data_IF_222179843887
#
_entry.id   IF_222179843887
#
_cell.length_a   1.000
_cell.length_b   1.000
_cell.length_c   1.000
_cell.angle_alpha   90.00
_cell.angle_beta   90.00
_cell.angle_gamma   90.00
#
_symmetry.space_group_name_H-M   'P 1'
#
loop_
_entity.id
_entity.type
_entity.pdbx_description
1 polymer ?
#
# COMPACT_ATOMS: atom_id res chain seq x y z
N UNK A 1 27.11 -14.06 8.00
CA UNK A 1 25.31 -14.64 8.03
C UNK A 1 24.74 -15.34 6.62
N UNK A 2 24.09 -16.86 6.96
CA UNK A 2 23.60 -17.69 6.09
C UNK A 2 22.23 -16.19 5.56
N UNK A 3 21.95 -15.95 4.20
CA UNK A 3 21.17 -15.86 3.89
C UNK A 3 19.82 -16.56 3.66
N UNK A 4 18.91 -16.89 4.51
CA UNK A 4 17.60 -17.55 4.54
C UNK A 4 16.54 -17.34 3.45
N UNK A 5 16.25 -17.94 2.79
CA UNK A 5 15.33 -17.82 1.34
C UNK A 5 13.30 -17.90 2.20
N UNK A 6 13.02 -16.91 1.80
CA UNK A 6 11.59 -16.82 1.72
C UNK A 6 10.49 -17.50 1.57
N UNK A 7 9.68 -18.68 2.15
CA UNK A 7 8.88 -19.41 1.05
C UNK A 7 7.29 -19.05 2.29
N UNK A 8 6.31 -18.89 1.27
CA UNK A 8 5.28 -18.92 1.56
C UNK A 8 4.62 -20.73 1.84
N UNK A 9 3.69 -20.92 3.19
CA UNK A 9 2.94 -21.72 3.45
C UNK A 9 2.08 -22.23 2.79
N UNK A 10 1.43 -21.00 2.12
CA UNK A 10 0.37 -20.87 0.90
C UNK A 10 0.62 -21.65 -0.25
N UNK A 11 1.73 -21.78 -0.86
CA UNK A 11 2.19 -22.03 -1.97
C UNK A 11 1.86 -23.36 -1.87
N UNK A 12 1.80 -23.80 -3.22
CA UNK A 12 1.29 -25.22 -3.60
C UNK A 12 3.07 -25.97 -3.10
N UNK A 13 2.91 -27.29 -3.06
CA UNK A 13 3.96 -27.86 -2.74
C UNK A 13 4.88 -28.10 -4.03
N UNK A 14 4.44 -28.56 -5.18
CA UNK A 14 5.07 -28.76 -6.73
C UNK A 14 5.79 -27.61 -6.69
N UNK A 15 5.05 -26.19 -6.63
CA UNK A 15 6.07 -24.42 -7.02
C UNK A 15 7.02 -24.50 -6.01
N UNK A 16 6.79 -24.67 -4.84
CA UNK A 16 7.88 -24.65 -3.76
C UNK A 16 8.80 -25.46 -4.32
N UNK A 17 8.90 -27.16 -4.38
CA UNK A 17 9.68 -27.68 -4.65
C UNK A 17 10.34 -27.63 -5.71
N UNK A 18 9.54 -26.98 -6.98
CA UNK A 18 10.30 -26.93 -8.48
C UNK A 18 11.34 -25.54 -8.24
N UNK A 19 10.69 -24.47 -7.50
CA UNK A 19 11.58 -23.44 -7.17
C UNK A 19 12.96 -23.41 -6.63
N UNK A 20 12.51 -24.14 -5.49
CA UNK A 20 14.04 -24.39 -4.48
C UNK A 20 13.75 -26.14 -3.82
N UNK A 21 14.44 -26.82 -5.07
CA UNK A 21 14.46 -28.40 -5.46
C UNK A 21 14.91 -28.68 -3.85
N UNK A 22 15.47 -28.13 -2.88
CA UNK A 22 15.96 -28.20 -1.58
C UNK A 22 15.20 -28.69 -0.52
N UNK A 23 13.77 -27.89 -0.56
CA UNK A 23 12.54 -27.93 0.42
C UNK A 23 11.85 -29.54 0.00
N UNK A 24 12.45 -30.07 -1.17
CA UNK A 24 11.67 -31.54 -1.23
C UNK A 24 12.56 -32.39 -0.01
N UNK A 25 14.45 -32.07 0.00
CA UNK A 25 14.64 -33.03 1.25
C UNK A 25 13.95 -32.79 2.19
N UNK A 26 14.06 -31.59 2.62
CA UNK A 26 13.34 -30.63 4.03
C UNK A 26 11.95 -31.56 4.60
N UNK A 27 11.02 -31.58 3.44
CA UNK A 27 9.67 -32.44 3.47
C UNK A 27 10.18 -33.80 3.87
N UNK A 28 10.74 -34.40 3.30
CA UNK A 28 11.28 -35.96 2.87
C UNK A 28 11.58 -35.89 4.36
N UNK A 29 12.65 -35.08 5.00
CA UNK A 29 13.13 -36.06 6.40
C UNK A 29 11.96 -35.03 7.53
N UNK A 30 10.81 -34.78 7.49
CA UNK A 30 9.42 -34.05 8.12
C UNK A 30 8.65 -35.32 7.75
N UNK A 31 9.01 -36.68 7.41
CA UNK A 31 8.10 -37.51 7.26
C UNK A 31 6.62 -37.41 5.82
N UNK A 32 7.33 -36.97 4.96
CA UNK A 32 6.15 -36.72 3.78
C UNK A 32 7.07 -37.70 2.82
N UNK A 33 6.85 -39.36 3.05
CA UNK A 33 7.82 -40.31 2.50
C UNK A 33 7.37 -39.92 0.96
N UNK A 34 6.21 -39.98 0.42
CA UNK A 34 6.13 -40.16 -0.71
C UNK A 34 6.31 -38.82 -1.58
N UNK A 35 6.67 -37.81 -1.25
CA UNK A 35 7.23 -36.42 -2.05
C UNK A 35 8.36 -37.00 -2.67
N UNK A 36 8.84 -38.08 -2.99
CA UNK A 36 10.07 -38.60 -3.68
C UNK A 36 9.50 -39.39 -4.79
N UNK A 37 8.29 -39.74 -4.97
CA UNK A 37 7.30 -40.49 -5.97
C UNK A 37 7.09 -39.57 -6.78
N UNK A 38 7.85 -39.67 -8.26
CA UNK A 38 7.15 -38.63 -9.35
C UNK A 38 5.65 -38.62 -9.54
N UNK A 39 4.94 -39.99 -9.63
CA UNK A 39 3.49 -39.73 -9.99
C UNK A 39 2.66 -39.06 -8.53
N UNK A 40 3.22 -39.04 -7.80
CA UNK A 40 2.80 -38.20 -6.62
C UNK A 40 2.86 -37.09 -6.08
N UNK A 41 3.95 -36.75 -6.81
CA UNK A 41 4.52 -35.20 -7.00
C UNK A 41 3.81 -34.61 -7.76
N UNK A 42 4.14 -35.08 -9.19
CA UNK A 42 3.64 -34.20 -10.70
C UNK A 42 1.84 -34.41 -10.43
N UNK A 43 1.17 -34.82 -9.38
CA UNK A 43 -0.10 -34.84 -9.61
C UNK A 43 -0.85 -34.21 -8.02
N UNK A 44 -0.40 -34.37 -6.93
CA UNK A 44 -0.74 -34.39 -5.69
C UNK A 44 -0.55 -33.00 -5.48
N UNK A 45 1.38 -32.67 -5.46
CA UNK A 45 1.88 -31.93 -5.22
C UNK A 45 1.32 -30.74 -5.47
N UNK A 46 0.72 -30.36 -6.50
CA UNK A 46 -0.05 -29.18 -7.61
C UNK A 46 -0.85 -28.34 -7.05
N UNK A 47 -1.57 -29.47 -6.32
CA UNK A 47 -3.30 -28.80 -5.29
C UNK A 47 -2.76 -28.76 -4.15
N UNK A 48 -1.98 -29.07 -3.59
CA UNK A 48 -1.69 -29.57 -2.18
C UNK A 48 -0.78 -28.48 -1.80
N UNK A 49 -1.12 -27.17 -0.80
CA UNK A 49 -0.34 -26.79 0.10
C UNK A 49 0.36 -27.07 0.93
N UNK A 50 1.40 -26.63 1.32
CA UNK A 50 2.75 -26.86 2.56
C UNK A 50 1.95 -26.59 3.66
N UNK A 51 0.70 -25.93 3.71
CA UNK A 51 0.01 -25.77 5.35
C UNK A 51 -0.94 -27.05 5.55
N UNK A 52 -1.38 -27.07 4.12
CA UNK A 52 -2.69 -28.77 4.30
C UNK A 52 -1.74 -29.66 4.55
N UNK A 53 -1.31 -30.03 4.20
CA UNK A 53 -0.07 -30.83 4.05
C UNK A 53 0.67 -31.43 5.41
N UNK A 54 0.88 -30.41 6.19
CA UNK A 54 1.65 -30.21 7.70
C UNK A 54 0.40 -30.86 8.23
N UNK A 55 -0.72 -29.90 8.46
CA UNK A 55 -1.87 -30.06 9.12
C UNK A 55 -2.60 -31.55 9.38
N UNK A 56 -2.39 -31.99 7.80
CA UNK A 56 -2.83 -33.75 7.52
C UNK A 56 -1.64 -34.78 8.05
N UNK A 57 -0.43 -34.45 8.21
CA UNK A 57 0.35 -35.21 9.02
C UNK A 57 0.42 -34.55 10.67
N UNK A 58 -0.50 -33.72 10.93
CA UNK A 58 -0.38 -33.89 12.20
C UNK A 58 1.29 -32.76 12.78
N UNK A 59 1.52 -32.17 12.04
CA UNK A 59 2.76 -31.26 11.84
C UNK A 59 2.99 -30.08 12.60
N UNK A 60 3.57 -29.75 13.53
CA UNK A 60 3.44 -28.22 14.60
C UNK A 60 4.06 -27.12 13.53
N UNK A 61 3.47 -26.30 13.58
CA UNK A 61 4.08 -24.79 12.86
C UNK A 61 5.81 -24.41 13.56
N UNK A 62 5.79 -24.98 14.50
CA UNK A 62 6.77 -24.61 15.27
C UNK A 62 7.87 -26.15 14.39
N UNK A 63 7.65 -27.09 14.43
CA UNK A 63 8.88 -28.31 14.07
C UNK A 63 8.43 -27.66 12.76
N UNK A 64 7.46 -27.52 11.97
CA UNK A 64 8.11 -27.17 10.48
C UNK A 64 8.89 -26.15 10.37
N UNK A 65 8.82 -24.86 11.21
CA UNK A 65 9.38 -23.84 10.62
C UNK A 65 11.31 -24.71 11.42
N UNK A 66 11.47 -24.95 12.23
CA UNK A 66 12.14 -25.37 12.64
C UNK A 66 13.40 -26.14 12.14
N UNK A 67 12.36 -27.47 10.95
CA UNK A 67 13.07 -28.13 10.16
C UNK A 67 13.63 -27.08 8.69
N UNK A 68 12.78 -26.19 8.35
CA UNK A 68 12.95 -25.68 6.90
C UNK A 68 13.87 -24.80 7.12
N UNK A 69 14.15 -24.44 8.35
CA UNK A 69 15.47 -23.22 8.68
C UNK A 69 16.86 -23.97 8.51
N UNK A 70 16.75 -25.14 8.91
CA UNK A 70 18.10 -26.58 9.04
C UNK A 70 18.31 -26.37 7.09
N UNK A 71 17.63 -25.94 6.50
CA UNK A 71 17.59 -25.96 5.04
C UNK A 71 17.82 -24.84 4.39
N UNK A 72 18.15 -23.96 5.21
CA UNK A 72 18.12 -22.22 4.92
C UNK A 72 16.97 -21.63 4.46
N UNK A 73 15.84 -22.04 4.95
CA UNK A 73 14.21 -21.94 4.74
C UNK A 73 13.45 -20.78 5.31
N UNK A 74 13.29 -20.01 5.41
CA UNK A 74 12.21 -19.24 6.69
C UNK A 74 10.56 -18.81 6.37
N UNK A 75 10.13 -19.83 7.18
CA UNK A 75 8.58 -19.79 6.50
C UNK A 75 7.85 -18.35 6.76
N UNK A 76 7.20 -17.89 5.77
CA UNK A 76 6.77 -16.44 6.17
C UNK A 76 5.49 -16.97 7.36
N UNK A 77 5.38 -16.37 8.26
CA UNK A 77 4.23 -16.58 9.04
C UNK A 77 2.78 -16.85 9.07
N UNK A 78 2.36 -17.52 8.26
CA UNK A 78 0.56 -17.54 8.34
C UNK A 78 0.51 -18.05 9.72
N UNK A 79 0.53 -17.07 10.30
CA UNK A 79 -0.50 -16.90 12.20
C UNK A 79 -2.19 -17.32 11.30
N UNK A 80 -2.91 -17.72 11.75
CA UNK A 80 -4.42 -17.96 11.45
C UNK A 80 -4.82 -16.72 10.63
N UNK A 81 -5.57 -16.51 9.54
CA UNK A 81 -6.25 -15.37 8.90
C UNK A 81 -6.97 -14.37 9.94
N UNK A 82 -7.29 -15.11 10.74
CA UNK A 82 -8.16 -14.50 11.97
C UNK A 82 -7.05 -13.91 12.99
N UNK A 83 -6.20 -14.89 13.26
CA UNK A 83 -4.86 -14.31 13.82
C UNK A 83 -3.85 -13.14 13.31
N UNK A 84 -4.00 -13.10 11.86
CA UNK A 84 -3.08 -11.64 11.52
C UNK A 84 -4.16 -10.81 11.07
N UNK A 85 -5.15 -10.61 10.99
CA UNK A 85 -6.30 -9.77 10.64
C UNK A 85 -6.62 -9.20 12.17
N UNK A 86 -6.73 -10.11 13.66
CA UNK A 86 -6.44 -9.53 14.51
C UNK A 86 -5.27 -8.50 15.13
N UNK A 87 -4.28 -9.24 14.52
CA UNK A 87 -2.68 -8.37 14.59
C UNK A 87 -2.61 -6.63 14.17
N UNK A 88 -3.53 -6.69 12.85
CA UNK A 88 -3.71 -5.83 11.82
C UNK A 88 -4.47 -5.09 12.57
N UNK A 89 -5.37 -5.41 13.05
CA UNK A 89 -6.91 -4.52 13.93
C UNK A 89 -5.71 -4.12 14.83
N UNK A 90 -4.88 -4.49 15.56
CA UNK A 90 -4.08 -4.02 17.43
C UNK A 90 -4.03 -2.81 16.74
N UNK A 91 -2.34 -3.46 15.57
CA UNK A 91 -2.07 -2.23 15.33
C UNK A 91 -2.21 -1.05 14.61
N UNK A 92 -3.32 -0.90 14.08
CA UNK A 92 -4.65 0.21 13.47
C UNK A 92 -4.84 0.91 14.82
N UNK A 93 -5.44 -0.10 15.73
CA UNK A 93 -5.87 0.46 16.79
C UNK A 93 -4.74 1.45 17.69
N UNK A 94 -3.95 0.47 17.97
CA UNK A 94 -2.66 1.48 18.47
C UNK A 94 -2.43 2.76 18.30
N UNK A 95 -2.06 2.36 16.77
CA UNK A 95 -1.50 3.83 16.06
C UNK A 95 -2.56 5.14 16.33
N UNK A 96 -4.19 4.54 16.51
CA UNK A 96 -4.95 5.77 16.95
C UNK A 96 -4.97 6.40 17.86
N UNK A 97 -4.63 5.63 19.02
CA UNK A 97 -4.33 6.37 20.21
C UNK A 97 -2.78 7.28 20.18
N UNK A 98 -1.95 7.37 19.18
CA UNK A 98 -1.20 8.07 19.11
C UNK A 98 0.37 6.93 19.55
N UNK A 99 0.38 6.19 19.59
CA UNK A 99 1.42 5.32 20.09
C UNK A 99 2.56 5.30 18.50
N UNK A 100 3.62 5.33 19.30
CA UNK A 100 5.13 5.57 18.33
C UNK A 100 5.32 5.26 17.05
N UNK A 101 5.30 5.64 16.09
CA UNK A 101 5.48 5.07 14.51
C UNK A 101 6.61 4.03 14.05
N UNK A 102 7.59 4.41 15.07
CA UNK A 102 9.14 3.59 14.95
C UNK A 102 8.17 2.17 15.38
N UNK A 103 8.09 2.29 16.52
CA UNK A 103 7.84 0.79 17.24
C UNK A 103 6.37 0.16 16.83
N UNK A 104 5.58 1.53 16.36
CA UNK A 104 4.38 0.15 15.22
C UNK A 104 5.37 -0.84 13.73
N UNK A 105 6.09 0.57 13.51
CA UNK A 105 6.71 -0.17 12.38
C UNK A 105 7.55 -1.46 12.74
N UNK A 106 8.37 -1.68 14.13
CA UNK A 106 9.16 -2.73 14.18
C UNK A 106 8.11 -4.20 14.59
N UNK A 107 7.05 -3.65 14.77
CA UNK A 107 6.02 -4.22 15.80
C UNK A 107 5.07 -5.01 14.25
N UNK A 108 5.07 -4.28 13.37
CA UNK A 108 4.43 -4.44 11.65
C UNK A 108 5.36 -5.22 11.34
N UNK A 109 7.13 -5.16 11.04
CA UNK A 109 7.98 -5.89 10.24
C UNK A 109 7.84 -7.42 11.12
N UNK A 110 7.93 -7.32 12.46
CA UNK A 110 8.26 -8.11 13.23
C UNK A 110 7.07 -9.47 13.29
N UNK A 111 5.82 -9.10 13.22
CA UNK A 111 4.13 -10.11 12.93
C UNK A 111 3.82 -10.12 12.43
N UNK A 112 3.70 -9.28 11.15
CA UNK A 112 3.31 -8.72 9.59
C UNK A 112 4.43 -8.52 8.21
N UNK A 113 5.33 -9.93 8.11
CA UNK A 113 6.44 -8.98 7.07
C UNK A 113 5.98 -8.93 5.89
N UNK A 114 4.78 -8.93 4.95
CA UNK A 114 4.06 -8.33 4.22
C UNK A 114 2.84 -8.51 4.57
N UNK A 115 1.54 -7.43 3.70
CA UNK A 115 0.16 -7.09 4.07
C UNK A 115 -0.06 -6.90 2.47
N UNK A 116 -1.09 -7.38 1.93
CA UNK A 116 -1.52 -6.54 0.69
C UNK A 116 -2.92 -5.50 0.84
N UNK A 117 -2.51 -4.50 0.01
CA UNK A 117 -3.72 -3.53 0.13
C UNK A 117 -5.16 -4.15 0.70
N UNK A 118 -5.53 -5.36 0.19
CA UNK A 118 -6.87 -6.46 0.50
C UNK A 118 -6.85 -6.63 1.95
N UNK A 119 -5.97 -7.07 2.26
CA UNK A 119 -6.13 -7.34 4.12
C UNK A 119 -5.51 -6.22 5.35
N UNK A 120 -5.45 -5.01 4.72
CA UNK A 120 -5.91 -3.92 5.32
C UNK A 120 -7.37 -3.23 5.25
N UNK A 121 -7.71 -3.36 3.57
CA UNK A 121 -9.03 -3.13 3.76
C UNK A 121 -10.07 -3.60 4.60
N UNK A 122 -9.94 -5.10 4.13
CA UNK A 122 -10.74 -6.16 5.01
C UNK A 122 -10.44 -5.76 6.51
N UNK A 123 -9.76 -5.87 7.11
CA UNK A 123 -9.27 -5.45 8.64
C UNK A 123 -9.95 -4.27 8.98
N UNK A 124 -10.01 -2.89 8.42
CA UNK A 124 -10.96 -1.63 8.81
C UNK A 124 -11.68 -2.03 8.34
N UNK A 125 -12.70 -2.49 7.26
CA UNK A 125 -13.94 -2.70 7.07
C UNK A 125 -14.77 -3.15 8.74
N UNK A 126 -13.79 -4.50 8.68
CA UNK A 126 -14.26 -5.41 10.36
C UNK A 126 -13.88 -4.34 11.49
N UNK A 127 -13.13 -3.33 11.63
CA UNK A 127 -13.18 -2.63 12.58
C UNK A 127 -14.30 -1.25 12.69
N UNK A 128 -14.66 -1.04 11.73
CA UNK A 128 -16.24 -0.11 11.74
C UNK A 128 -17.18 -0.48 11.60
N UNK A 129 -17.29 -2.31 11.32
CA UNK A 129 -18.55 -3.23 11.68
C UNK A 129 -18.26 -3.33 13.35
N UNK A 130 -17.71 -3.70 13.53
CA UNK A 130 -17.28 -3.51 15.55
C UNK A 130 -17.18 -2.05 16.22
N UNK A 131 -17.69 -1.09 15.29
CA UNK A 131 -17.80 0.12 15.84
C UNK A 131 -17.14 1.33 16.09
N UNK A 132 -15.92 1.29 15.17
CA UNK A 132 -15.19 2.50 15.11
C UNK A 132 -15.60 3.56 14.20
N UNK A 133 -16.02 4.76 14.33
CA UNK A 133 -16.34 5.38 13.19
C UNK A 133 -16.11 5.65 12.16
N UNK A 134 -16.65 5.87 10.99
CA UNK A 134 -16.10 6.13 9.58
C UNK A 134 -15.23 7.18 9.63
N UNK A 135 -15.28 8.33 10.33
CA UNK A 135 -14.39 9.47 10.04
C UNK A 135 -12.94 8.93 11.08
N UNK A 136 -13.19 7.92 12.07
CA UNK A 136 -11.29 8.17 12.65
C UNK A 136 -11.16 6.68 11.53
N UNK A 137 -11.89 5.98 11.05
CA UNK A 137 -11.23 4.87 10.06
C UNK A 137 -10.99 5.38 8.70
N UNK A 138 -11.65 6.79 8.31
CA UNK A 138 -10.43 7.36 7.52
C UNK A 138 -9.35 8.11 7.48
N UNK A 139 -9.04 8.83 9.22
CA UNK A 139 -7.64 9.21 9.42
C UNK A 139 -6.95 7.99 9.14
N UNK A 140 -6.92 6.31 9.18
CA UNK A 140 -5.79 5.57 8.68
C UNK A 140 -5.40 5.28 7.88
N UNK A 141 -6.10 5.82 6.86
CA UNK A 141 -5.72 5.53 5.47
C UNK A 141 -4.21 5.83 5.09
N UNK A 142 -4.08 7.63 5.92
CA UNK A 142 -3.10 7.76 5.97
C UNK A 142 -1.25 6.89 6.01
N UNK A 143 -1.81 6.22 7.30
CA UNK A 143 -0.66 5.25 8.17
C UNK A 143 -0.52 3.90 7.76
N UNK A 144 -1.72 3.22 6.63
CA UNK A 144 -1.50 2.46 5.62
C UNK A 144 -0.89 2.72 4.36
N UNK A 145 -0.29 4.19 4.10
CA UNK A 145 1.01 4.30 3.47
C UNK A 145 1.85 4.17 3.95
N UNK A 146 2.22 4.45 5.62
CA UNK A 146 3.31 5.09 6.36
C UNK A 146 4.31 3.69 6.74
N UNK A 147 3.33 2.92 6.81
CA UNK A 147 3.78 1.56 7.53
C UNK A 147 3.89 0.21 6.26
N UNK A 148 2.98 0.19 5.06
CA UNK A 148 3.05 -0.58 4.14
C UNK A 148 4.13 -0.35 2.67
N UNK A 149 4.03 1.40 2.88
CA UNK A 149 5.28 1.01 1.45
C UNK A 149 6.64 0.66 1.79
N UNK A 150 6.97 0.15 2.74
CA UNK A 150 8.16 -1.20 2.88
C UNK A 150 7.59 -2.53 2.88
N UNK A 151 6.24 -2.68 3.27
CA UNK A 151 5.99 -4.20 3.29
C UNK A 151 5.03 -4.14 2.18
N UNK A 152 4.85 -3.68 1.27
CA UNK A 152 4.08 -3.72 0.26
C UNK A 152 5.03 -4.54 -1.05
N UNK A 153 4.50 -5.72 -1.22
CA UNK A 153 5.01 -6.40 -2.45
C UNK A 153 5.00 -5.25 -3.26
N UNK A 154 5.88 -4.86 -4.05
CA UNK A 154 5.92 -4.41 -5.29
C UNK A 154 6.21 -4.83 -6.52
N UNK A 155 6.29 -6.16 -6.52
CA UNK A 155 6.60 -7.23 -7.40
C UNK A 155 5.93 -7.28 -8.52
N UNK A 156 5.00 -6.54 -8.74
CA UNK A 156 5.11 -5.74 -10.01
C UNK A 156 5.27 -4.42 -10.28
N UNK A 157 6.36 -4.47 -11.05
CA UNK A 157 7.07 -3.65 -12.01
C UNK A 157 5.67 -3.70 -13.23
N UNK A 158 5.06 -2.76 -12.34
CA UNK A 158 4.07 -2.01 -13.63
C UNK A 158 4.00 -0.65 -14.03
N UNK A 159 5.26 -0.53 -14.29
CA UNK A 159 5.47 0.74 -15.03
C UNK A 159 4.66 1.25 -16.01
N UNK A 160 3.59 1.56 -15.20
CA UNK A 160 2.48 2.36 -15.87
C UNK A 160 2.47 4.00 -16.45
N UNK A 161 3.16 4.23 -17.79
CA UNK A 161 2.95 5.51 -18.34
C UNK A 161 2.55 6.95 -17.39
N UNK A 162 1.22 6.48 -17.42
CA UNK A 162 0.03 7.16 -16.90
C UNK A 162 0.52 7.77 -15.00
N UNK A 163 1.32 5.91 -14.47
CA UNK A 163 1.64 6.62 -12.68
C UNK A 163 2.75 7.52 -13.07
N UNK A 164 3.80 7.49 -14.22
CA UNK A 164 4.74 8.20 -13.83
C UNK A 164 5.04 9.43 -14.23
N UNK A 165 3.80 9.87 -15.57
CA UNK A 165 3.06 11.48 -15.63
C UNK A 165 2.51 12.27 -14.30
N UNK A 166 1.63 11.43 -13.53
CA UNK A 166 1.26 11.51 -12.58
C UNK A 166 2.01 12.23 -11.11
N UNK A 167 3.12 11.27 -11.06
CA UNK A 167 4.44 11.42 -9.96
C UNK A 167 5.14 12.58 -10.75
N UNK A 168 5.20 13.21 -12.00
CA UNK A 168 6.23 14.30 -12.56
C UNK A 168 5.70 15.41 -11.97
N UNK A 169 3.96 15.14 -12.04
CA UNK A 169 3.22 16.53 -11.83
C UNK A 169 3.36 16.62 -10.65
N UNK A 170 3.58 15.85 -9.52
CA UNK A 170 3.63 16.16 -8.26
C UNK A 170 5.23 16.81 -8.01
N UNK A 171 6.29 16.08 -8.54
CA UNK A 171 7.62 16.53 -8.22
C UNK A 171 7.66 18.29 -8.95
N UNK A 172 6.65 18.60 -10.09
CA UNK A 172 6.33 20.02 -10.47
C UNK A 172 5.82 20.94 -9.48
N UNK A 173 5.02 20.32 -8.92
CA UNK A 173 4.11 21.30 -7.45
C UNK A 173 5.35 21.01 -6.54
N UNK A 174 5.56 19.96 -6.63
CA UNK A 174 6.61 20.68 -4.70
C UNK A 174 8.09 21.26 -5.24
N UNK A 175 8.17 21.09 -6.48
CA UNK A 175 9.48 22.37 -6.73
C UNK A 175 9.14 23.98 -6.85
N UNK A 176 7.50 23.95 -7.46
CA UNK A 176 6.87 25.54 -7.35
C UNK A 176 6.54 25.78 -6.30
N UNK A 177 6.32 24.82 -5.32
CA UNK A 177 5.83 25.56 -3.41
C UNK A 177 7.21 25.74 -2.80
N UNK A 178 7.86 25.33 -3.23
CA UNK A 178 9.25 25.60 -2.41
C UNK A 178 9.88 26.26 -3.14
N UNK A 179 10.01 26.81 -4.82
CA UNK A 179 10.33 28.62 -4.94
C UNK A 179 9.89 29.33 -4.18
N UNK A 180 8.85 29.18 -3.51
CA UNK A 180 7.87 30.19 -2.57
C UNK A 180 8.60 30.84 -1.25
N UNK A 181 9.74 31.69 -1.06
CA UNK A 181 10.87 31.74 -0.21
C UNK A 181 9.78 33.12 0.70
N UNK A 182 9.26 33.74 -0.19
CA UNK A 182 9.16 35.32 0.83
C UNK A 182 7.63 35.48 0.01
N UNK A 183 6.91 37.23 0.26
CA UNK A 183 6.25 38.15 0.09
C UNK A 183 6.38 38.70 -1.39
N UNK A 184 5.61 38.57 -2.51
CA UNK A 184 6.07 39.55 -3.74
C UNK A 184 6.25 37.97 -4.45
N UNK A 185 5.48 36.93 -4.70
CA UNK A 185 6.19 36.07 -5.84
C UNK A 185 4.25 35.39 -6.58
N UNK A 186 3.57 36.92 -6.59
CA UNK A 186 2.38 36.21 -7.23
C UNK A 186 1.94 35.40 -8.10
N UNK A 187 3.24 35.52 -9.38
CA UNK A 187 3.32 34.78 -10.68
C UNK A 187 3.34 33.54 -9.87
N UNK A 188 4.18 32.94 -9.32
CA UNK A 188 4.73 31.96 -8.95
C UNK A 188 3.26 31.41 -8.36
N UNK A 189 2.41 32.30 -7.51
CA UNK A 189 1.35 31.17 -6.67
C UNK A 189 0.22 31.55 -7.39
N UNK A 190 0.32 31.81 -8.83
CA UNK A 190 -0.64 32.04 -10.10
C UNK A 190 -0.36 30.95 -10.70
N UNK A 191 1.05 30.20 -11.06
CA UNK A 191 1.38 29.33 -11.45
C UNK A 191 0.81 27.89 -10.87
N UNK A 192 1.66 28.23 -9.41
CA UNK A 192 1.55 26.87 -8.46
C UNK A 192 -0.63 26.55 -8.86
N UNK A 193 -1.70 27.76 -8.53
CA UNK A 193 -2.93 27.54 -8.65
C UNK A 193 -3.07 27.03 -10.01
N UNK A 194 -2.92 27.13 -10.86
CA UNK A 194 -3.03 26.73 -12.45
C UNK A 194 -2.59 25.18 -12.52
N UNK A 195 -1.02 24.53 -12.06
CA UNK A 195 -0.66 23.44 -12.01
C UNK A 195 -1.33 22.47 -10.72
N UNK A 196 -1.86 22.88 -9.79
CA UNK A 196 -2.44 22.04 -8.79
C UNK A 196 -4.07 22.02 -9.24
N UNK A 197 -4.94 22.64 -10.15
CA UNK A 197 -5.83 22.88 -10.43
C UNK A 197 -6.36 21.95 -11.56
N UNK A 198 -5.16 21.49 -12.55
CA UNK A 198 -4.92 21.03 -13.57
C UNK A 198 -4.70 19.80 -13.69
N UNK A 199 -4.04 19.57 -12.37
CA UNK A 199 -3.50 17.84 -11.88
C UNK A 199 -4.85 17.62 -11.27
N UNK A 200 -5.25 18.43 -10.09
CA UNK A 200 -6.64 17.99 -9.37
C UNK A 200 -7.37 17.36 -10.38
N UNK A 201 -7.97 18.16 -11.46
CA UNK A 201 -9.12 17.86 -12.45
C UNK A 201 -8.63 16.62 -13.46
N UNK A 202 -7.26 16.43 -13.61
CA UNK A 202 -7.33 15.36 -14.39
C UNK A 202 -7.25 13.64 -13.37
N UNK A 203 -6.66 14.33 -11.88
CA UNK A 203 -6.87 13.06 -10.89
C UNK A 203 -8.31 12.57 -10.79
N UNK A 204 -9.13 13.76 -11.03
CA UNK A 204 -10.75 12.97 -10.61
C UNK A 204 -11.69 12.66 -12.12
N UNK A 205 -11.00 12.81 -13.50
CA UNK A 205 -11.38 12.65 -14.65
C UNK A 205 -10.88 11.64 -14.72
N UNK A 206 -10.00 11.26 -15.28
CA UNK A 206 -8.90 10.08 -15.15
C UNK A 206 -9.25 8.95 -13.99
N UNK A 207 -8.73 9.06 -12.87
CA UNK A 207 -8.30 8.00 -11.76
C UNK A 207 -9.04 7.51 -10.98
N UNK A 208 -9.83 8.66 -10.85
CA UNK A 208 -11.00 7.98 -9.69
C UNK A 208 -12.32 8.10 -10.88
N UNK A 209 -12.68 8.48 -12.15
CA UNK A 209 -13.21 7.92 -12.47
C UNK A 209 -13.15 6.51 -13.22
N UNK A 210 -12.03 6.06 -13.44
CA UNK A 210 -11.72 4.56 -13.52
C UNK A 210 -12.21 3.62 -12.48
N UNK A 211 -11.48 4.32 -11.28
CA UNK A 211 -12.23 3.47 -9.85
C UNK A 211 -13.63 3.68 -9.83
N UNK A 212 -14.41 4.24 -10.56
CA UNK A 212 -15.69 4.60 -10.21
C UNK A 212 -16.15 3.16 -10.52
N UNK A 213 -15.60 2.55 -12.02
CA UNK A 213 -15.97 1.62 -12.62
C UNK A 213 -16.42 0.41 -11.96
N UNK A 214 -15.40 0.04 -11.02
CA UNK A 214 -15.22 -0.86 -9.99
C UNK A 214 -15.78 -0.59 -8.64
N UNK A 215 -16.68 0.58 -8.58
CA UNK A 215 -17.24 0.25 -7.09
C UNK A 215 -16.02 0.68 -6.15
N UNK A 216 -14.80 1.63 -6.24
CA UNK A 216 -13.88 2.13 -5.36
C UNK A 216 -13.75 3.12 -5.39
N UNK A 217 -14.98 3.73 -4.91
CA UNK A 217 -14.94 5.33 -5.40
C UNK A 217 -14.74 5.99 -4.32
N UNK A 218 -14.84 5.61 -2.39
CA UNK A 218 -15.11 6.42 -1.38
C UNK A 218 -13.44 7.28 -1.03
N UNK A 219 -12.29 6.65 -1.22
CA UNK A 219 -10.99 7.34 -0.77
C UNK A 219 -11.24 8.57 -1.51
N UNK A 220 -11.66 8.72 -3.09
CA UNK A 220 -11.40 9.84 -3.93
C UNK A 220 -13.02 10.69 -3.47
N UNK A 221 -13.43 11.07 -2.88
CA UNK A 221 -14.89 11.40 -2.44
C UNK A 221 -14.22 12.30 -1.55
N UNK A 222 -13.17 11.98 -0.49
CA UNK A 222 -12.36 12.75 0.73
C UNK A 222 -11.24 13.49 0.14
N UNK A 223 -10.87 13.18 -0.50
CA UNK A 223 -9.45 13.37 -1.82
C UNK A 223 -10.09 14.68 -2.70
N UNK A 224 -11.10 14.55 -2.58
CA UNK A 224 -11.91 15.50 -4.01
C UNK A 224 -12.38 16.92 -2.75
N UNK A 225 -12.38 16.96 -1.56
CA UNK A 225 -13.01 17.88 -0.88
C UNK A 225 -11.60 18.58 -0.61
N UNK A 226 -10.69 17.78 0.03
CA UNK A 226 -9.34 18.64 0.23
C UNK A 226 -8.78 19.44 -0.70
N UNK A 227 -8.74 18.39 -2.30
CA UNK A 227 -8.14 19.19 -3.82
C UNK A 227 -9.11 20.77 -3.54
N UNK A 228 -9.76 20.76 -3.21
CA UNK A 228 -10.87 21.93 -3.73
C UNK A 228 -10.73 23.21 -2.43
N UNK A 229 -10.66 22.85 -0.99
CA UNK A 229 -10.25 23.04 0.34
C UNK A 229 -8.76 23.97 -0.22
N UNK A 230 -7.50 23.02 -0.72
CA UNK A 230 -6.34 23.54 -1.21
C UNK A 230 -6.54 24.32 -2.32
N UNK A 231 -7.34 24.60 -3.10
CA UNK A 231 -7.62 25.52 -4.27
C UNK A 231 -7.80 26.84 -3.93
N UNK A 232 -8.75 26.43 -2.72
CA UNK A 232 -9.63 27.53 -2.18
C UNK A 232 -8.91 28.38 -1.41
N UNK A 233 -7.78 27.80 -0.64
CA UNK A 233 -6.96 28.47 0.42
C UNK A 233 -6.09 29.24 -0.20
N UNK A 234 -5.57 28.63 -1.66
CA UNK A 234 -4.03 29.13 -2.38
C UNK A 234 -5.01 30.27 -3.01
N UNK A 235 -6.20 30.23 -3.55
CA UNK A 235 -6.84 31.43 -4.34
C UNK A 235 -7.10 32.43 -3.16
N UNK A 236 -7.26 32.19 -1.82
CA UNK A 236 -7.25 33.18 -0.81
C UNK A 236 -5.50 34.26 -0.33
N UNK A 237 -4.99 33.40 -0.77
CA UNK A 237 -3.36 33.54 -0.50
C UNK A 237 -3.25 34.45 -2.05
N UNK A 238 -3.55 33.93 -2.86
CA UNK A 238 -3.20 35.14 -4.03
C UNK A 238 -4.14 36.30 -3.78
N UNK A 239 -5.45 36.60 -3.65
CA UNK A 239 -6.19 37.66 -3.30
C UNK A 239 -5.56 38.46 -2.23
N UNK A 240 -4.92 38.11 -0.89
CA UNK A 240 -4.14 38.49 -0.06
C UNK A 240 -2.77 39.31 -0.32
N UNK A 241 -2.36 38.21 -1.15
CA UNK A 241 -0.74 38.92 -1.73
C UNK A 241 -1.47 40.31 -2.61
N UNK A 242 -2.56 40.09 -3.97
CA UNK A 242 -2.55 41.49 -4.89
C UNK A 242 -3.06 42.30 -3.69
N UNK A 243 -3.09 42.50 -2.64
CA UNK A 243 -3.76 43.60 -1.69
C UNK A 243 -2.78 43.73 -0.44
N UNK A 244 -0.92 43.07 -0.65
CA UNK A 244 -0.53 43.26 0.73
C UNK A 244 -0.54 43.09 1.91
N UNK A 245 -1.60 41.93 1.86
CA UNK A 245 -1.87 41.36 3.59
C UNK A 245 -1.27 40.22 3.75
N UNK A 246 -0.46 39.47 2.66
CA UNK A 246 0.05 38.08 2.49
C UNK A 246 0.36 37.66 3.95
N UNK A 247 0.50 36.29 4.76
CA UNK A 247 0.70 35.94 5.33
C UNK A 247 1.52 34.81 5.70
N UNK A 248 2.73 35.16 6.34
CA UNK A 248 3.48 33.86 5.73
C UNK A 248 2.98 32.79 6.88
N UNK A 249 2.10 32.23 7.48
CA UNK A 249 2.20 31.26 7.96
C UNK A 249 0.83 30.47 7.43
N UNK A 250 0.00 31.15 6.52
CA UNK A 250 -0.87 30.88 5.41
C UNK A 250 -0.22 30.16 4.78
N UNK A 251 1.33 30.70 4.13
CA UNK A 251 1.86 30.04 2.86
C UNK A 251 2.26 28.54 3.70
N UNK A 252 3.10 28.67 4.85
CA UNK A 252 3.34 27.50 5.43
C UNK A 252 2.48 26.41 5.77
N UNK A 253 0.88 26.64 5.79
CA UNK A 253 -0.06 25.72 6.26
C UNK A 253 -0.10 25.36 4.93
N UNK A 254 -0.48 26.44 3.97
CA UNK A 254 -0.67 25.62 2.32
C UNK A 254 0.43 24.55 1.90
N UNK A 255 1.37 24.93 2.24
CA UNK A 255 2.47 24.20 1.76
C UNK A 255 2.43 22.32 3.02
N UNK A 256 1.64 22.68 3.71
CA UNK A 256 1.77 21.26 5.01
C UNK A 256 0.88 20.62 4.29
N UNK A 257 -0.52 21.30 3.60
CA UNK A 257 -1.47 20.97 3.47
C UNK A 257 -1.00 19.83 1.49
N UNK A 258 -0.34 20.36 0.99
CA UNK A 258 0.14 20.42 0.05
C UNK A 258 1.13 18.86 -0.31
N UNK A 259 1.88 18.90 0.51
CA UNK A 259 2.57 17.75 0.76
C UNK A 259 1.88 16.68 1.58
N UNK A 260 1.33 17.23 2.36
CA UNK A 260 0.46 16.21 2.76
C UNK A 260 -0.89 15.30 1.82
N UNK A 261 -1.02 16.24 0.38
CA UNK A 261 -1.89 15.74 -0.81
C UNK A 261 -0.89 14.71 -1.61
N UNK A 262 -0.27 15.26 -1.78
CA UNK A 262 0.95 14.57 -2.31
C UNK A 262 1.16 12.89 -1.89
N UNK A 263 1.55 13.41 -0.51
CA UNK A 263 1.74 12.07 0.16
C UNK A 263 0.73 10.99 0.41
N UNK A 264 -0.47 11.72 0.02
CA UNK A 264 -1.98 10.58 -0.24
C UNK A 264 -2.02 9.71 -1.36
N UNK A 265 -1.80 11.07 -2.22
CA UNK A 265 -1.72 10.27 -4.00
C UNK A 265 -0.89 9.22 -4.42
N UNK A 266 0.49 9.47 -4.21
CA UNK A 266 1.64 8.72 -4.06
C UNK A 266 2.04 7.03 -3.77
N UNK A 267 0.90 7.13 -2.60
CA UNK A 267 1.36 6.26 -1.36
C UNK A 267 -0.39 5.63 -1.19
N UNK A 268 -1.34 6.07 -1.07
CA UNK A 268 -2.83 6.10 -0.91
C UNK A 268 -3.30 5.72 -2.44
N UNK A 269 -3.58 6.38 -3.27
CA UNK A 269 -4.30 6.78 -4.95
C UNK A 269 -3.48 6.01 -5.73
N UNK A 270 -2.39 5.92 -6.24
CA UNK A 270 -1.52 5.58 -6.75
C UNK A 270 -1.86 3.82 -6.45
N UNK A 271 -1.16 3.52 -5.47
CA UNK A 271 -1.45 2.06 -5.02
C UNK A 271 -2.91 1.55 -5.01
N UNK A 272 -3.68 2.02 -5.40
CA UNK A 272 -5.38 1.60 -5.09
C UNK A 272 -5.65 1.54 -6.37
N UNK A 273 -5.48 2.56 -7.71
CA UNK A 273 -4.74 2.71 -8.33
C UNK A 273 -4.29 1.14 -9.05
N UNK A 274 -3.32 0.76 -9.15
CA UNK A 274 -2.62 -0.35 -9.21
C UNK A 274 -3.22 -1.22 -8.61
N UNK A 275 -3.93 -1.64 -7.88
CA UNK A 275 -4.71 -2.69 -7.33
C UNK A 275 -5.98 -3.01 -7.69
N UNK A 276 -6.70 -2.21 -8.50
CA UNK A 276 -8.01 -2.40 -8.66
C UNK A 276 -8.25 -2.61 -10.18
N UNK A 277 -7.49 -1.50 -11.44
CA UNK A 277 -7.33 -1.15 -12.69
C UNK A 277 -6.74 -1.95 -13.52
N UNK A 278 -7.28 -2.44 -14.32
CA UNK A 278 -6.25 -3.53 -15.21
C UNK A 278 -5.48 -2.47 -16.22
N UNK A 279 -5.06 -3.03 -17.14
CA UNK A 279 -3.85 -2.71 -17.87
C UNK A 279 -4.32 -1.88 -19.06
N UNK A 280 -5.79 -2.13 -19.69
CA UNK A 280 -6.33 -1.20 -20.90
C UNK A 280 -7.18 -0.34 -19.80
N UNK A 281 -7.63 -0.09 -18.29
CA UNK A 281 -7.58 0.90 -18.21
C UNK A 281 -6.13 2.06 -17.73
N UNK A 282 -5.53 1.54 -17.43
CA UNK A 282 -4.26 2.62 -17.42
C UNK A 282 -4.02 3.08 -18.85
N UNK A 283 -3.34 1.98 -20.26
CA UNK A 283 -3.61 2.68 -21.19
C UNK A 283 -4.68 3.98 -21.94
N UNK A 284 -5.92 3.81 -21.09
CA UNK A 284 -7.13 4.30 -21.78
C UNK A 284 -6.67 6.18 -21.20
N UNK A 285 -6.10 5.79 -19.38
CA UNK A 285 -6.09 6.98 -19.01
C UNK A 285 -4.36 7.56 -19.99
N UNK A 286 -3.52 7.21 -20.58
CA UNK A 286 -2.44 7.66 -20.56
C UNK A 286 -2.73 8.52 -22.10
N UNK A 287 -3.69 7.52 -22.69
CA UNK A 287 -4.16 8.36 -23.95
C UNK A 287 -4.87 9.74 -23.80
N UNK A 288 -5.75 9.71 -22.99
CA UNK A 288 -6.58 10.78 -22.55
C UNK A 288 -5.39 11.87 -21.10
N UNK A 289 -4.76 11.68 -20.87
CA UNK A 289 -3.41 12.24 -20.10
C UNK A 289 -3.09 13.62 -20.72
N UNK A 290 -3.12 13.50 -21.92
CA UNK A 290 -2.33 14.31 -22.91
C UNK A 290 -3.52 15.52 -23.52
#
# INVERSE_FOLDING_TARGET
MTTLEFINISDSIYDLCTKYPKIKEALFDLGFDKIKNPIMFNTVSKIMTLEKAAKMKNIDNNELRKKLNEYGFELNSISNKDDRNDILKSLIVKLHYGENIENIKREFEDKLIKVSAEEVHNAMHELIDNGMSIDEAKRFFYIRTLVLKDAMDNNTETNHKAIDIFKEENRCIEKLFNEIKSYDNINILKKLYDNLNRHYIKKESLFITALKKYGNDEPSKVMSRVDKDILNELKDIIDDSENNKINSENIKLLKEHISDMIFKEENILIPLCVSVLSKEDFDNIEIKYN
#
